data_IF_186892720296
#
_entry.id   IF_186892720296
#
_cell.length_a   1.000
_cell.length_b   1.000
_cell.length_c   1.000
_cell.angle_alpha   90.00
_cell.angle_beta   90.00
_cell.angle_gamma   90.00
#
_symmetry.space_group_name_H-M   'P 1'
#
loop_
_entity.id
_entity.type
_entity.pdbx_description
1 polymer ?
#
# COMPACT_ATOMS: atom_id res chain seq x y z
N UNK A 1 38.62 -42.34 -6.02
CA UNK A 1 38.43 -44.08 -5.45
C UNK A 1 37.49 -44.42 -5.84
N UNK A 2 36.58 -44.73 -6.98
CA UNK A 2 35.18 -45.34 -7.11
C UNK A 2 34.71 -46.16 -6.99
N UNK A 3 33.63 -47.17 -5.88
CA UNK A 3 33.25 -47.97 -6.10
C UNK A 3 31.90 -48.23 -4.61
N UNK A 4 30.86 -48.27 -5.13
CA UNK A 4 30.06 -49.19 -6.12
C UNK A 4 27.95 -48.53 -6.37
N UNK A 5 28.03 -48.24 -7.23
CA UNK A 5 26.92 -49.65 -7.52
C UNK A 5 25.09 -49.85 -6.93
N UNK A 6 24.48 -49.39 -7.19
CA UNK A 6 22.78 -49.49 -8.32
C UNK A 6 22.57 -51.16 -7.51
N UNK A 7 21.40 -50.66 -7.72
CA UNK A 7 19.93 -51.00 -8.57
C UNK A 7 18.84 -51.22 -7.89
N UNK A 8 17.77 -50.65 -8.37
CA UNK A 8 16.87 -50.79 -9.24
C UNK A 8 15.51 -51.38 -8.78
N UNK A 9 14.29 -50.97 -9.25
CA UNK A 9 12.66 -51.62 -9.86
C UNK A 9 12.47 -52.14 -8.43
N UNK A 10 10.76 -52.25 -8.67
CA UNK A 10 9.81 -51.35 -9.30
C UNK A 10 8.45 -51.93 -8.88
N UNK A 11 7.55 -51.53 -8.48
CA UNK A 11 5.87 -51.93 -9.28
C UNK A 11 5.28 -52.54 -8.13
N UNK A 12 4.08 -51.84 -7.73
CA UNK A 12 2.49 -52.52 -7.73
C UNK A 12 2.08 -53.53 -6.95
N UNK A 13 1.26 -53.23 -6.44
CA UNK A 13 -0.07 -54.41 -5.99
C UNK A 13 -1.32 -53.42 -5.84
N UNK A 14 -2.44 -53.47 -6.31
CA UNK A 14 -3.37 -52.84 -5.97
C UNK A 14 -4.33 -53.88 -5.59
N UNK A 15 -5.22 -53.78 -4.76
CA UNK A 15 -7.02 -54.27 -5.04
C UNK A 15 -6.95 -56.00 -3.78
N UNK A 16 -7.51 -55.83 -2.68
CA UNK A 16 -8.47 -56.70 -2.32
C UNK A 16 -8.75 -55.75 -1.19
N UNK A 17 -10.47 -55.46 -0.74
CA UNK A 17 -11.66 -56.92 -0.21
C UNK A 17 -12.92 -55.86 -0.29
N UNK A 18 -13.41 -56.61 -0.72
CA UNK A 18 -15.13 -57.08 -0.70
C UNK A 18 -15.84 -55.96 0.11
N UNK A 19 -17.16 -55.47 -0.82
CA UNK A 19 -18.24 -56.44 -1.17
C UNK A 19 -19.25 -56.78 -0.12
N UNK A 20 -20.20 -55.91 -0.49
CA UNK A 20 -21.64 -56.32 0.13
C UNK A 20 -22.66 -55.22 0.20
N UNK A 21 -23.74 -55.28 -0.41
CA UNK A 21 -25.16 -54.90 -0.36
C UNK A 21 -25.47 -53.99 0.75
N UNK A 22 -26.29 -52.88 -0.05
CA UNK A 22 -27.80 -53.05 -0.51
C UNK A 22 -28.07 -52.22 -1.40
N UNK A 23 -29.35 -52.57 -2.54
CA UNK A 23 -30.01 -51.55 -2.97
C UNK A 23 -31.43 -50.76 -2.74
N UNK A 24 -30.88 -49.22 -3.15
CA UNK A 24 -31.75 -48.39 -3.27
C UNK A 24 -32.08 -47.67 -4.14
N UNK A 25 -32.28 -47.64 -5.00
CA UNK A 25 -32.58 -46.70 -6.33
C UNK A 25 -33.66 -45.86 -6.01
N UNK A 26 -34.19 -45.55 -5.76
CA UNK A 26 -34.99 -43.98 -6.48
C UNK A 26 -34.11 -42.77 -5.80
N UNK A 27 -34.01 -41.49 -6.48
CA UNK A 27 -33.99 -40.32 -6.82
C UNK A 27 -33.04 -39.59 -7.51
N UNK A 28 -33.28 -39.41 -8.59
CA UNK A 28 -31.92 -38.92 -9.99
C UNK A 28 -31.31 -37.12 -9.22
N UNK A 29 -30.01 -37.56 -9.16
CA UNK A 29 -29.54 -36.53 -9.47
C UNK A 29 -28.48 -36.72 -10.24
N UNK A 30 -27.58 -36.74 -11.61
CA UNK A 30 -26.82 -37.06 -12.30
C UNK A 30 -25.19 -35.96 -11.52
N UNK A 31 -24.49 -36.56 -10.80
CA UNK A 31 -23.17 -35.47 -11.23
C UNK A 31 -22.19 -35.94 -12.18
N UNK A 32 -22.36 -35.15 -13.31
CA UNK A 32 -21.55 -35.29 -14.99
C UNK A 32 -20.14 -34.91 -14.23
N UNK A 33 -18.94 -36.10 -14.15
CA UNK A 33 -17.77 -35.06 -14.19
C UNK A 33 -17.08 -34.39 -15.07
N UNK A 34 -17.22 -32.93 -14.49
CA UNK A 34 -16.01 -31.92 -15.03
C UNK A 34 -14.88 -31.85 -14.63
N UNK A 35 -13.87 -31.89 -15.42
CA UNK A 35 -12.44 -31.92 -14.81
C UNK A 35 -12.04 -30.43 -15.59
N UNK A 36 -11.99 -29.36 -14.06
CA UNK A 36 -11.47 -28.50 -14.58
C UNK A 36 -9.98 -27.75 -14.12
N UNK A 37 -9.16 -27.95 -16.12
CA UNK A 37 -8.08 -27.61 -15.89
C UNK A 37 -7.66 -26.24 -16.25
N UNK A 38 -6.43 -25.91 -15.19
CA UNK A 38 -5.80 -24.41 -15.43
C UNK A 38 -5.98 -23.34 -14.45
N UNK A 39 -5.59 -23.80 -13.50
CA UNK A 39 -5.96 -22.12 -12.41
C UNK A 39 -4.86 -21.00 -13.59
N UNK A 40 -6.06 -20.55 -13.58
CA UNK A 40 -6.47 -18.75 -14.08
C UNK A 40 -5.27 -18.09 -12.90
N UNK A 41 -4.21 -17.63 -13.18
CA UNK A 41 -3.59 -16.23 -13.29
C UNK A 41 -4.44 -15.06 -13.81
N UNK A 42 -5.34 -14.60 -12.59
CA UNK A 42 -6.34 -13.32 -12.95
C UNK A 42 -5.16 -12.17 -11.90
N UNK A 43 -4.84 -11.44 -12.10
CA UNK A 43 -4.54 -10.11 -11.76
C UNK A 43 -5.77 -9.59 -11.78
N UNK A 44 -6.54 -9.61 -10.41
CA UNK A 44 -7.69 -8.85 -9.76
C UNK A 44 -6.70 -6.96 -9.86
N UNK A 45 -6.76 -6.68 -11.12
CA UNK A 45 -7.60 -5.11 -11.79
C UNK A 45 -8.85 -5.40 -12.10
N UNK A 46 -10.36 -5.57 -11.06
CA UNK A 46 -11.10 -4.60 -11.72
C UNK A 46 -11.79 -3.85 -11.01
N UNK A 47 -11.63 -2.41 -10.85
CA UNK A 47 -12.55 -1.28 -10.15
C UNK A 47 -12.62 -0.17 -10.18
N UNK A 48 -11.98 0.55 -11.32
CA UNK A 48 -11.65 1.96 -11.06
C UNK A 48 -11.93 1.97 -13.00
N UNK A 49 -12.68 1.22 -13.62
CA UNK A 49 -12.77 1.35 -15.29
C UNK A 49 -13.74 1.80 -15.68
N UNK A 50 -15.15 2.46 -14.60
CA UNK A 50 -16.35 2.61 -15.64
C UNK A 50 -16.73 4.35 -15.64
N UNK A 51 -16.08 5.15 -14.95
CA UNK A 51 -16.25 6.52 -14.88
C UNK A 51 -15.18 7.24 -15.32
N UNK A 52 -15.32 8.10 -16.10
CA UNK A 52 -13.78 8.19 -16.81
C UNK A 52 -13.08 9.88 -16.53
N UNK A 53 -13.53 9.97 -14.82
CA UNK A 53 -13.52 10.83 -13.53
C UNK A 53 -11.43 10.74 -13.80
N UNK A 54 -11.34 12.03 -14.36
CA UNK A 54 -9.32 12.15 -14.83
C UNK A 54 -9.41 12.67 -12.90
N UNK A 55 -8.44 11.77 -12.09
CA UNK A 55 -7.94 12.20 -11.28
C UNK A 55 -6.12 12.13 -11.09
N UNK A 56 -5.90 12.81 -9.83
CA UNK A 56 -4.40 12.92 -10.00
C UNK A 56 -4.00 12.15 -8.90
N UNK A 57 -2.60 11.58 -9.65
CA UNK A 57 -1.94 10.71 -8.66
C UNK A 57 -0.44 11.25 -8.14
N UNK A 58 -0.61 11.65 -6.90
CA UNK A 58 0.17 12.63 -6.01
C UNK A 58 1.19 11.97 -5.51
N UNK A 59 1.15 10.89 -5.22
CA UNK A 59 2.25 9.34 -4.58
C UNK A 59 1.90 8.10 -5.20
N UNK A 60 2.86 7.15 -5.06
CA UNK A 60 3.63 5.46 -4.90
C UNK A 60 4.35 4.93 -4.30
N UNK A 61 4.20 4.14 -4.49
CA UNK A 61 5.24 3.21 -3.68
C UNK A 61 6.66 3.36 -4.25
N UNK A 62 7.66 2.76 -3.24
CA UNK A 62 8.95 3.19 -4.10
C UNK A 62 10.06 2.59 -3.11
N UNK A 63 10.55 1.61 -4.08
CA UNK A 63 12.01 0.78 -3.80
C UNK A 63 13.38 2.07 -3.89
N UNK A 64 12.90 3.29 -4.69
CA UNK A 64 14.02 4.33 -4.29
C UNK A 64 14.17 4.72 -2.92
N UNK A 65 12.67 5.21 -2.87
CA UNK A 65 12.92 5.86 -0.85
C UNK A 65 13.30 4.65 -0.19
N UNK A 66 13.01 3.57 -0.29
CA UNK A 66 13.75 2.71 0.56
C UNK A 66 15.43 2.82 0.80
N UNK A 67 15.46 2.86 -0.45
CA UNK A 67 17.23 2.94 -0.55
C UNK A 67 17.78 4.33 0.03
N UNK A 68 17.30 5.18 -0.70
CA UNK A 68 17.17 6.75 -0.21
C UNK A 68 17.35 6.71 1.38
N UNK A 69 16.20 6.24 1.97
CA UNK A 69 15.95 6.44 3.51
C UNK A 69 16.69 5.56 4.67
N UNK A 70 17.31 4.55 3.85
CA UNK A 70 17.90 3.45 4.59
C UNK A 70 18.53 3.88 5.56
N UNK A 71 18.93 5.10 5.64
CA UNK A 71 20.65 5.02 6.54
C UNK A 71 19.95 5.73 8.37
N UNK A 72 18.91 5.74 8.63
CA UNK A 72 18.55 6.05 9.94
C UNK A 72 16.79 5.68 10.23
N UNK A 73 16.95 4.18 10.84
CA UNK A 73 15.88 4.26 11.80
C UNK A 73 14.82 3.35 10.89
N UNK A 74 14.68 1.93 11.52
CA UNK A 74 13.23 1.31 11.13
C UNK A 74 12.06 1.31 12.12
N UNK A 75 11.21 2.16 11.38
CA UNK A 75 9.65 2.00 12.19
C UNK A 75 9.28 0.62 12.06
N UNK A 76 8.65 0.37 12.66
CA UNK A 76 7.14 -0.31 12.58
C UNK A 76 6.33 -0.24 11.80
N UNK A 77 5.66 -1.26 10.98
CA UNK A 77 4.68 -0.90 9.76
C UNK A 77 5.19 0.58 9.15
N UNK A 78 6.35 0.58 8.38
CA UNK A 78 6.59 1.42 7.35
C UNK A 78 6.67 1.50 6.17
N UNK A 79 5.70 1.85 5.42
CA UNK A 79 6.06 1.76 3.52
C UNK A 79 6.78 3.11 3.08
N UNK A 80 7.46 2.72 2.15
CA UNK A 80 8.10 3.89 1.60
C UNK A 80 7.39 4.12 0.16
N UNK A 81 7.13 5.49 0.03
CA UNK A 81 6.44 6.21 -0.70
C UNK A 81 7.44 7.33 -1.65
N UNK A 82 6.73 7.82 -3.04
CA UNK A 82 7.61 8.58 -4.02
C UNK A 82 6.00 9.60 -4.04
N UNK A 83 6.73 10.65 -3.77
CA UNK A 83 5.56 11.99 -3.89
C UNK A 83 5.96 12.60 -5.53
N UNK A 84 4.90 12.93 -6.24
CA UNK A 84 5.22 13.58 -7.33
C UNK A 84 4.70 15.28 -7.24
N UNK A 85 5.93 16.16 -6.61
CA UNK A 85 6.16 17.22 -6.16
C UNK A 85 5.48 18.44 -6.87
N UNK A 86 6.00 18.30 -8.55
CA UNK A 86 5.37 19.04 -9.16
C UNK A 86 3.83 18.72 -9.02
N UNK A 87 2.90 18.22 -8.79
CA UNK A 87 2.13 17.76 -9.15
C UNK A 87 0.99 18.19 -8.03
N UNK A 88 1.80 18.01 -6.97
CA UNK A 88 1.10 18.60 -5.75
C UNK A 88 1.38 20.46 -5.92
N UNK A 89 2.58 20.41 -5.91
CA UNK A 89 2.54 22.26 -6.75
C UNK A 89 0.99 22.92 -7.78
N UNK A 90 0.98 21.79 -8.22
CA UNK A 90 0.13 22.31 -9.62
C UNK A 90 -1.44 21.95 -8.87
N UNK A 91 -1.81 21.77 -7.71
CA UNK A 91 -2.97 21.07 -7.36
C UNK A 91 -4.04 22.77 -7.15
N UNK A 92 -5.40 22.25 -7.34
CA UNK A 92 -6.42 23.35 -7.51
C UNK A 92 -7.79 22.91 -6.33
N UNK A 93 -8.44 23.82 -5.78
CA UNK A 93 -9.34 23.46 -5.00
C UNK A 93 -10.26 22.88 -6.24
N UNK A 94 -11.03 21.82 -5.82
CA UNK A 94 -12.28 20.77 -6.36
C UNK A 94 -11.36 19.39 -6.87
N UNK A 95 -9.93 19.76 -7.05
CA UNK A 95 -9.10 18.30 -7.56
C UNK A 95 -9.36 16.98 -7.39
N UNK A 96 -9.76 15.98 -8.17
CA UNK A 96 -9.71 14.62 -7.60
C UNK A 96 -8.31 14.08 -7.64
N UNK A 97 -8.11 13.90 -6.20
CA UNK A 97 -6.32 12.82 -6.62
C UNK A 97 -6.65 11.90 -6.00
N UNK A 98 -5.69 10.70 -6.54
CA UNK A 98 -5.43 9.51 -5.90
C UNK A 98 -4.49 9.29 -4.80
N UNK A 99 -4.38 9.37 -3.60
CA UNK A 99 -3.84 8.61 -2.93
C UNK A 99 -3.20 7.67 -2.22
N UNK A 100 -2.33 6.84 -2.38
CA UNK A 100 -1.69 5.29 -2.72
C UNK A 100 -1.38 4.99 -0.91
N UNK A 101 -1.58 4.14 0.01
CA UNK A 101 -1.09 3.87 1.10
C UNK A 101 -0.45 1.94 0.79
N UNK A 102 0.75 1.85 0.27
CA UNK A 102 0.91 0.24 0.07
C UNK A 102 0.75 -0.58 0.88
N UNK A 103 0.70 -0.42 2.49
CA UNK A 103 0.13 -1.05 3.24
C UNK A 103 -0.91 -1.83 3.29
N UNK A 104 -2.10 -1.14 2.35
CA UNK A 104 -3.07 -2.16 2.10
C UNK A 104 -3.11 -2.13 0.46
N UNK A 105 -2.19 -2.24 -0.42
CA UNK A 105 -2.15 -2.07 -1.94
C UNK A 105 -3.39 -1.19 -2.06
N UNK A 106 -3.55 -0.28 -1.84
CA UNK A 106 -4.88 0.55 -2.09
C UNK A 106 -5.12 2.23 -2.04
N UNK A 107 -5.35 2.80 -2.87
CA UNK A 107 -5.49 4.22 -3.68
C UNK A 107 -7.09 4.70 -2.83
N UNK A 108 -6.96 5.92 -2.32
CA UNK A 108 -7.94 6.53 -1.59
C UNK A 108 -8.07 7.82 -2.38
N UNK A 109 -9.50 8.11 -3.19
CA UNK A 109 -9.90 9.10 -3.71
C UNK A 109 -10.18 10.17 -2.68
N UNK A 110 -9.79 11.58 -3.04
CA UNK A 110 -9.72 12.88 -2.37
C UNK A 110 -9.74 13.92 -3.08
N UNK A 111 -11.05 14.71 -2.90
CA UNK A 111 -11.38 15.91 -3.57
C UNK A 111 -10.89 16.80 -2.49
N UNK A 112 -10.07 18.16 -3.26
CA UNK A 112 -9.76 18.77 -2.60
C UNK A 112 -10.33 19.98 -2.13
N UNK A 113 -10.04 20.04 -0.94
CA UNK A 113 -11.37 20.92 -0.43
C UNK A 113 -11.03 23.00 0.01
N UNK A 114 -9.47 22.54 -0.11
CA UNK A 114 -8.57 23.96 0.73
C UNK A 114 -7.38 23.83 0.23
N UNK A 115 -6.59 25.01 -0.05
CA UNK A 115 -5.30 25.16 -0.79
C UNK A 115 -4.96 26.72 0.32
N UNK A 116 -3.97 26.36 1.14
CA UNK A 116 -3.49 27.60 1.13
C UNK A 116 -2.05 28.24 0.94
N UNK A 117 -1.38 29.37 1.11
CA UNK A 117 0.01 29.32 0.47
C UNK A 117 0.48 30.25 1.71
N UNK A 118 1.07 29.41 2.29
CA UNK A 118 2.52 30.27 3.27
C UNK A 118 3.16 31.52 3.23
N UNK A 119 2.91 32.52 3.52
CA UNK A 119 4.14 33.77 3.02
C UNK A 119 5.69 33.23 2.82
N UNK A 120 5.96 32.12 3.22
CA UNK A 120 7.12 31.48 2.73
C UNK A 120 7.59 30.72 1.72
N UNK A 121 6.15 30.80 0.93
CA UNK A 121 6.09 29.71 -0.73
C UNK A 121 5.90 28.12 0.15
N UNK A 122 5.20 28.05 1.02
CA UNK A 122 4.58 26.67 1.70
C UNK A 122 3.19 26.47 1.45
N UNK A 123 2.90 25.29 0.56
CA UNK A 123 1.43 24.89 0.81
C UNK A 123 1.03 23.75 1.43
N UNK A 124 0.09 24.28 1.83
CA UNK A 124 -1.00 23.42 2.44
C UNK A 124 -2.33 23.29 1.66
N UNK A 125 -2.62 22.02 1.75
CA UNK A 125 -3.71 21.02 1.11
C UNK A 125 -4.50 20.33 2.10
N UNK A 126 -5.88 20.51 2.36
CA UNK A 126 -6.96 19.68 2.88
C UNK A 126 -7.59 19.31 1.80
N UNK A 127 -8.76 18.17 2.34
CA UNK A 127 -9.20 17.29 1.53
C UNK A 127 -10.56 16.57 2.12
N UNK A 128 -11.56 15.95 1.44
CA UNK A 128 -11.78 14.22 1.48
C UNK A 128 -12.64 13.80 1.28
N UNK A 129 -13.04 12.27 1.55
CA UNK A 129 -12.81 11.58 0.66
C UNK A 129 -14.32 11.49 -0.31
N UNK A 130 -14.04 11.17 -1.20
CA UNK A 130 -14.51 11.60 -2.94
C UNK A 130 -16.20 10.86 -2.73
N UNK A 131 -16.42 9.88 -1.76
CA UNK A 131 -18.13 9.30 -1.59
C UNK A 131 -17.80 9.27 -0.10
N UNK A 132 -17.60 10.07 0.62
CA UNK A 132 -17.69 11.05 1.89
C UNK A 132 -18.82 12.51 1.44
N UNK A 133 -20.28 11.96 1.49
CA UNK A 133 -21.38 13.04 1.75
C UNK A 133 -21.47 14.02 2.42
N UNK A 134 -20.60 13.88 3.65
CA UNK A 134 -20.91 14.91 5.05
C UNK A 134 -19.14 15.57 5.05
N UNK A 135 -18.24 15.37 4.11
CA UNK A 135 -17.19 16.18 3.66
C UNK A 135 -16.41 15.98 4.78
N UNK A 136 -16.59 15.09 5.67
CA UNK A 136 -14.68 15.04 6.81
C UNK A 136 -13.72 15.33 6.57
N UNK A 137 -12.79 15.84 6.76
CA UNK A 137 -11.52 16.37 6.75
C UNK A 137 -10.72 14.72 6.44
N UNK A 138 -10.20 14.33 5.67
CA UNK A 138 -10.00 12.98 5.58
C UNK A 138 -8.59 13.24 5.50
N UNK A 139 -7.57 14.32 4.13
CA UNK A 139 -6.45 14.32 4.07
C UNK A 139 -5.88 15.62 5.04
N UNK A 140 -4.72 15.72 4.94
CA UNK A 140 -3.81 17.06 5.77
C UNK A 140 -2.74 17.13 5.20
N UNK A 141 -2.11 17.68 4.19
CA UNK A 141 -0.63 17.74 3.67
C UNK A 141 0.00 19.31 3.67
N UNK A 142 0.99 19.21 3.73
CA UNK A 142 1.83 20.32 3.59
C UNK A 142 3.16 20.49 3.31
N UNK A 143 3.42 20.69 1.33
CA UNK A 143 4.32 21.23 0.97
C UNK A 143 5.30 22.42 1.50
N UNK A 144 6.91 22.09 1.96
CA UNK A 144 7.70 23.05 2.56
C UNK A 144 9.08 22.83 2.01
N UNK A 145 9.19 23.90 1.01
CA UNK A 145 10.43 23.52 -0.12
C UNK A 145 10.35 22.53 -0.78
N UNK A 146 10.96 21.37 -0.37
CA UNK A 146 10.51 19.91 -1.29
C UNK A 146 10.27 19.06 -0.58
N UNK A 147 10.01 19.52 0.81
CA UNK A 147 9.22 18.36 1.38
C UNK A 147 8.06 17.86 1.79
N UNK A 148 7.03 17.01 2.05
CA UNK A 148 5.97 17.02 1.85
C UNK A 148 5.95 16.46 3.02
N UNK A 149 4.72 16.82 4.29
CA UNK A 149 4.34 15.75 5.63
C UNK A 149 2.77 16.15 6.04
N UNK A 150 2.07 15.14 6.26
CA UNK A 150 0.89 15.44 6.97
C UNK A 150 0.30 14.28 7.28
N UNK A 151 -1.20 13.82 7.30
CA UNK A 151 -1.23 12.87 7.54
C UNK A 151 -3.01 12.79 6.57
N UNK A 152 -3.28 11.28 6.35
CA UNK A 152 -4.71 10.45 6.05
C UNK A 152 -5.18 9.96 7.33
N UNK A 153 -6.60 10.74 7.89
CA UNK A 153 -7.18 9.86 8.41
C UNK A 153 -8.58 8.83 7.53
N UNK A 154 -8.56 7.79 7.85
CA UNK A 154 -9.14 6.69 7.24
C UNK A 154 -10.23 6.02 8.10
N UNK A 155 -11.15 5.11 7.31
CA UNK A 155 -11.33 4.46 8.85
C UNK A 155 -11.46 3.17 9.39
N UNK A 156 -9.79 3.10 8.75
CA UNK A 156 -9.30 1.73 9.53
C UNK A 156 -7.80 2.47 10.30
N UNK A 157 -7.85 3.85 10.54
CA UNK A 157 -6.26 4.56 11.48
C UNK A 157 -6.33 6.06 10.10
N UNK A 158 -5.63 6.44 11.38
CA UNK A 158 -4.53 7.57 10.65
C UNK A 158 -3.13 6.93 10.16
N UNK A 159 -2.75 7.53 8.95
CA UNK A 159 -1.38 7.26 8.47
C UNK A 159 -0.93 8.56 8.58
N UNK A 160 0.53 8.69 9.05
CA UNK A 160 1.07 9.63 8.71
C UNK A 160 2.44 9.61 7.51
N UNK A 161 2.59 10.41 7.26
CA UNK A 161 3.57 10.36 6.22
C UNK A 161 4.68 11.51 6.35
N UNK A 162 5.62 11.58 6.26
CA UNK A 162 7.16 12.97 5.70
C UNK A 162 7.66 12.19 4.63
N UNK A 163 8.25 13.18 4.05
CA UNK A 163 9.23 13.13 2.85
C UNK A 163 10.69 13.95 3.15
N UNK A 164 11.73 13.24 2.42
CA UNK A 164 12.90 14.29 2.35
C UNK A 164 12.90 14.82 0.37
N UNK A 165 13.02 15.70 0.57
CA UNK A 165 12.09 16.09 -1.45
C UNK A 165 11.42 14.96 -1.83
N UNK A 166 11.28 14.14 -3.19
CA UNK A 166 10.31 13.32 -2.97
C UNK A 166 10.38 12.04 -2.56
N UNK A 167 11.01 11.94 -1.71
CA UNK A 167 11.23 10.39 -1.07
C UNK A 167 10.94 10.24 0.43
N UNK A 168 9.72 9.82 0.56
CA UNK A 168 9.15 9.77 2.08
C UNK A 168 8.97 8.26 2.19
N UNK A 169 8.44 8.48 3.27
CA UNK A 169 7.44 6.96 4.40
C UNK A 169 6.11 7.15 4.26
N UNK A 170 5.35 6.00 4.87
CA UNK A 170 4.09 6.36 5.54
C UNK A 170 3.95 5.41 6.41
N UNK A 171 2.97 5.16 7.82
CA UNK A 171 3.50 4.38 8.60
C UNK A 171 1.19 5.08 9.23
N UNK A 172 1.17 3.64 9.49
CA UNK A 172 -0.30 3.34 10.35
C UNK A 172 0.43 4.46 11.89
N UNK A 173 -0.44 5.04 12.57
CA UNK A 173 -0.40 5.67 13.50
C UNK A 173 -0.96 4.76 15.01
N UNK A 174 -1.54 3.16 14.52
CA UNK A 174 -2.15 2.41 15.14
C UNK A 174 -1.88 0.93 14.75
N UNK A 175 -1.21 0.17 15.47
CA UNK A 175 -1.40 -1.11 15.41
C UNK A 175 -1.36 -1.45 16.99
N UNK A 176 -2.26 -1.76 17.51
CA UNK A 176 -2.33 -1.77 19.08
C UNK A 176 -1.18 -2.09 19.81
N UNK A 177 -1.11 -1.15 20.93
CA UNK A 177 -0.13 -1.00 22.08
C UNK A 177 1.63 -0.38 22.03
N UNK A 178 1.79 -0.02 20.52
CA UNK A 178 2.92 0.91 20.58
C UNK A 178 2.45 2.24 19.81
N UNK A 179 2.74 3.35 20.83
CA UNK A 179 2.96 4.37 20.39
C UNK A 179 4.06 4.46 19.56
N UNK A 180 3.69 5.31 18.39
CA UNK A 180 5.07 5.57 17.07
C UNK A 180 5.41 6.92 17.66
N UNK A 181 7.06 6.36 17.46
CA UNK A 181 7.82 7.17 18.06
C UNK A 181 8.39 9.20 17.18
N UNK A 182 7.02 9.81 18.00
CA UNK A 182 6.73 10.99 17.73
C UNK A 182 8.33 11.31 16.91
N UNK A 183 7.85 12.11 15.69
CA UNK A 183 9.33 12.52 14.63
C UNK A 183 9.52 13.78 15.85
N UNK A 184 10.89 14.44 15.99
CA UNK A 184 11.10 15.96 17.19
C UNK A 184 10.37 16.66 16.02
N UNK A 185 9.88 17.54 16.35
CA UNK A 185 9.00 18.92 15.78
C UNK A 185 9.95 19.98 15.08
N UNK A 186 11.55 19.72 15.60
CA UNK A 186 12.78 20.34 15.30
C UNK A 186 13.83 19.72 14.73
N UNK A 187 14.07 20.03 13.66
CA UNK A 187 15.45 20.02 13.47
C UNK A 187 16.30 20.45 14.14
N UNK A 188 16.95 19.75 15.46
CA UNK A 188 17.61 20.88 16.37
C UNK A 188 19.07 21.15 15.68
N UNK A 189 19.01 22.41 15.62
CA UNK A 189 20.25 23.15 14.93
C UNK A 189 21.24 22.64 13.77
N UNK A 190 21.93 23.57 13.39
CA UNK A 190 23.27 23.15 12.78
C UNK A 190 24.13 22.60 12.93
N UNK A 191 24.56 21.38 12.83
CA UNK A 191 25.83 20.47 13.61
C UNK A 191 26.63 21.64 13.28
N UNK A 192 27.36 22.00 14.04
CA UNK A 192 28.94 22.84 13.82
C UNK A 192 30.00 22.07 13.40
N UNK A 193 30.01 21.35 11.96
CA UNK A 193 31.47 19.98 11.98
C UNK A 193 32.42 21.28 12.23
N UNK A 194 33.11 20.80 13.83
CA UNK A 194 34.29 21.82 13.59
C UNK A 194 35.53 20.59 13.38
N UNK A 195 35.66 21.11 12.41
CA UNK A 195 36.98 20.59 11.40
C UNK A 195 37.69 20.71 12.56
N UNK A 196 38.48 19.66 12.46
CA UNK A 196 39.89 19.57 13.41
C UNK A 196 41.15 20.05 12.70
N UNK A 197 41.84 20.64 12.39
CA UNK A 197 42.77 20.87 11.53
C UNK A 197 43.95 19.93 11.95
#
# INVERSE_FOLDING_TARGET
MYKGIACAVALFIACLLWGGLSNVCANGIKPEALSVTAESLVSLEPALSQNNTEYFVINKASSNARKALFDNHQYISQAYIEFDIRRIESLKVFDLIAFYVPQHARSYLIVINDIEQSKQGGLSVSGYFADDMQQHMALELTLEGRSVAGRLQTTNGEYLFRSHAQYGWIAAQYEGKKQYLKYPDRLSSPIDVIAKK
#
